data_IF_047452966371
#
_entry.id   IF_047452966371
#
_cell.length_a   1.000
_cell.length_b   1.000
_cell.length_c   1.000
_cell.angle_alpha   90.00
_cell.angle_beta   90.00
_cell.angle_gamma   90.00
#
_symmetry.space_group_name_H-M   'P 1'
#
loop_
_entity.id
_entity.type
_entity.pdbx_description
1 polymer ?
#
# COMPACT_ATOMS: atom_id res chain seq x y z
N UNK A 1 0.23 5.17 14.65
CA UNK A 1 1.05 4.13 14.71
C UNK A 1 2.34 4.60 15.87
N UNK A 2 3.01 4.66 16.26
CA UNK A 2 3.98 4.49 17.04
C UNK A 2 5.06 3.63 16.42
N UNK A 3 5.75 4.47 14.79
CA UNK A 3 6.91 3.49 14.38
C UNK A 3 7.72 3.79 15.08
N UNK A 4 8.87 2.61 15.43
CA UNK A 4 10.03 3.05 16.26
C UNK A 4 10.92 3.31 15.10
N UNK A 5 11.78 4.37 15.62
CA UNK A 5 12.76 5.51 14.91
C UNK A 5 13.40 5.11 13.79
N UNK A 6 12.92 3.55 12.86
CA UNK A 6 13.60 3.04 11.92
C UNK A 6 13.22 2.92 10.53
N UNK A 7 11.98 3.59 10.31
CA UNK A 7 10.99 3.40 9.49
C UNK A 7 10.91 4.66 8.34
N UNK A 8 11.55 4.26 7.34
CA UNK A 8 11.60 5.57 6.10
C UNK A 8 10.12 6.04 5.85
N UNK A 9 10.32 7.67 5.98
CA UNK A 9 9.62 8.77 6.20
C UNK A 9 8.50 8.56 4.76
N UNK A 10 9.36 8.15 3.99
CA UNK A 10 8.39 8.17 2.35
C UNK A 10 7.52 6.97 2.38
N UNK A 11 7.99 6.12 3.49
CA UNK A 11 6.65 4.61 3.72
C UNK A 11 5.53 5.19 4.32
N UNK A 12 5.79 6.38 5.85
CA UNK A 12 4.72 6.39 6.77
C UNK A 12 3.43 6.44 6.07
N UNK A 13 3.27 7.57 4.99
CA UNK A 13 1.35 7.91 4.74
C UNK A 13 0.85 6.77 3.56
N UNK A 14 1.72 5.98 3.04
CA UNK A 14 0.74 5.24 2.51
C UNK A 14 0.90 3.71 3.71
N UNK A 15 2.00 3.50 4.74
CA UNK A 15 1.27 2.32 5.93
C UNK A 15 0.68 2.86 6.63
N UNK A 16 0.23 3.89 7.02
CA UNK A 16 -0.95 4.64 7.80
C UNK A 16 -2.04 4.33 7.28
N UNK A 17 -2.25 5.04 5.76
CA UNK A 17 -3.63 4.71 4.99
C UNK A 17 -4.08 3.41 4.91
N UNK A 18 -3.09 2.46 4.14
CA UNK A 18 -2.97 1.19 4.59
C UNK A 18 -3.95 0.39 5.39
N UNK A 19 -3.18 1.06 6.53
CA UNK A 19 -3.92 0.15 8.34
C UNK A 19 -4.77 0.85 8.62
N UNK A 20 -5.36 1.77 7.88
CA UNK A 20 -6.52 2.26 8.44
C UNK A 20 -7.85 1.37 7.76
N UNK A 21 -8.00 0.58 6.46
CA UNK A 21 -8.47 -0.51 6.28
C UNK A 21 -9.01 -1.33 7.25
N UNK A 22 -10.22 -1.81 7.85
CA UNK A 22 -10.24 -3.27 8.35
C UNK A 22 -9.72 -4.47 8.22
N UNK A 23 -9.03 -5.23 8.72
CA UNK A 23 -8.41 -6.06 8.74
C UNK A 23 -7.39 -6.17 7.40
N UNK A 24 -6.73 -4.86 7.60
CA UNK A 24 -5.60 -4.88 7.02
C UNK A 24 -4.41 -4.62 7.72
N UNK A 25 -3.02 -5.03 8.01
CA UNK A 25 -1.82 -4.78 8.57
C UNK A 25 -0.82 -4.82 7.41
N UNK A 26 0.13 -3.56 7.78
CA UNK A 26 1.47 -3.75 7.09
C UNK A 26 2.49 -4.71 8.30
N UNK A 27 3.36 -4.75 7.72
CA UNK A 27 4.47 -5.69 8.66
C UNK A 27 6.04 -5.09 8.11
N UNK A 28 6.16 -4.87 7.20
CA UNK A 28 7.55 -4.59 6.63
C UNK A 28 7.45 -3.08 5.09
N UNK A 29 8.22 -2.41 5.24
CA UNK A 29 8.11 -1.98 4.09
C UNK A 29 9.60 -0.73 4.22
N UNK A 30 10.32 -0.43 2.78
CA UNK A 30 10.99 0.10 2.41
C UNK A 30 10.84 0.77 1.52
N UNK A 31 11.43 2.19 0.96
CA UNK A 31 11.19 3.31 0.04
C UNK A 31 12.48 2.40 -1.15
N UNK A 32 13.00 1.96 -0.85
CA UNK A 32 14.43 1.10 -2.02
C UNK A 32 15.45 2.41 -1.59
N UNK A 33 15.54 3.85 -0.87
CA UNK A 33 16.43 4.24 -1.37
C UNK A 33 16.72 4.61 -2.95
N UNK A 34 16.52 4.74 -3.64
CA UNK A 34 16.54 5.07 -5.17
C UNK A 34 17.40 3.87 -5.66
N UNK A 35 17.57 2.50 -4.81
CA UNK A 35 18.86 1.45 -5.20
C UNK A 35 17.65 0.40 -5.91
N UNK A 36 16.42 -0.08 -4.98
CA UNK A 36 15.29 -1.19 -5.18
C UNK A 36 13.82 0.07 -5.65
N UNK A 37 13.18 -1.31 -5.76
CA UNK A 37 11.78 -0.70 -5.78
C UNK A 37 11.47 -0.59 -4.27
N UNK A 38 10.22 0.54 -4.52
CA UNK A 38 9.39 0.59 -3.17
C UNK A 38 8.24 -0.34 -3.06
N UNK A 39 8.76 -0.76 -1.64
CA UNK A 39 7.69 -2.20 -1.51
C UNK A 39 7.37 -1.72 0.19
N UNK A 40 5.84 -2.12 0.28
CA UNK A 40 4.78 -2.43 1.27
C UNK A 40 4.13 -3.84 2.01
N UNK A 41 5.29 -4.30 2.67
CA UNK A 41 4.24 -5.47 2.91
C UNK A 41 3.15 -5.57 3.98
N UNK A 42 2.65 -6.54 3.87
CA UNK A 42 0.92 -6.49 4.36
C UNK A 42 0.54 -7.69 4.40
N UNK A 43 -0.25 -8.21 5.90
CA UNK A 43 -1.52 -9.28 5.33
C UNK A 43 -2.77 -8.33 5.39
N UNK A 44 -3.83 -9.60 5.08
CA UNK A 44 -5.11 -9.39 4.93
C UNK A 44 -5.73 -10.62 6.04
N UNK A 45 -6.77 -9.99 6.97
CA UNK A 45 -7.70 -11.46 7.85
C UNK A 45 -8.29 -12.11 6.91
N UNK A 46 -8.91 -11.69 5.56
CA UNK A 46 -9.72 -11.92 4.83
C UNK A 46 -9.56 -11.92 3.38
N UNK A 47 -9.62 -12.66 2.42
CA UNK A 47 -9.45 -12.24 1.09
C UNK A 47 -10.63 -10.84 0.54
N UNK A 48 -11.85 -10.75 1.57
CA UNK A 48 -12.51 -10.24 1.25
C UNK A 48 -12.64 -8.89 1.71
N UNK A 49 -11.32 -8.27 2.08
CA UNK A 49 -11.32 -7.34 2.60
C UNK A 49 -10.49 -6.23 2.04
N UNK A 50 -9.63 -7.22 0.77
CA UNK A 50 -8.59 -7.06 -0.10
C UNK A 50 -9.24 -5.86 -1.37
N UNK A 51 -10.49 -5.96 -1.82
CA UNK A 51 -11.05 -4.66 -3.16
C UNK A 51 -11.39 -3.25 -2.68
N UNK A 52 -11.57 -2.95 -1.61
CA UNK A 52 -11.52 -1.68 -1.31
C UNK A 52 -9.70 -0.88 -1.32
N UNK A 53 -8.80 -1.94 -0.56
CA UNK A 53 -7.43 -1.58 -0.82
C UNK A 53 -6.61 -1.67 -2.16
N UNK A 54 -6.66 -2.46 -2.59
CA UNK A 54 -6.38 -2.77 -4.65
C UNK A 54 -7.21 -1.74 -5.20
N UNK A 55 -8.32 -1.18 -4.59
CA UNK A 55 -8.72 -0.03 -5.72
C UNK A 55 -7.74 0.63 -6.24
N UNK A 56 -7.15 1.60 -5.22
CA UNK A 56 -6.20 2.19 -5.41
C UNK A 56 -4.47 2.31 -5.81
N UNK A 57 -4.64 0.88 -5.88
CA UNK A 57 -3.52 0.34 -6.71
C UNK A 57 -3.47 0.70 -8.35
N UNK A 58 -4.86 0.32 -8.52
CA UNK A 58 -5.41 0.61 -9.54
C UNK A 58 -4.84 2.04 -10.81
N UNK A 59 -4.21 2.40 -11.44
CA UNK A 59 -4.04 3.67 -12.15
C UNK A 59 -5.14 4.10 -12.76
N UNK A 60 -6.28 3.57 -12.69
CA UNK A 60 -7.35 4.47 -12.94
C UNK A 60 -8.32 5.23 -11.61
N UNK A 61 -7.22 4.85 -10.42
CA UNK A 61 -8.40 5.27 -9.10
C UNK A 61 -7.34 6.20 -8.80
N UNK A 62 -5.57 6.32 -8.92
CA UNK A 62 -5.23 6.88 -7.94
C UNK A 62 -4.58 8.02 -9.02
N UNK A 63 -4.35 7.80 -10.63
CA UNK A 63 -4.17 8.29 -11.46
C UNK A 63 -2.02 7.53 -11.40
N UNK A 64 -1.76 6.77 -10.66
CA UNK A 64 -0.37 6.74 -10.50
C UNK A 64 0.01 5.02 -11.34
N UNK A 65 0.67 5.44 -11.91
CA UNK A 65 1.34 3.97 -12.93
C UNK A 65 1.95 3.44 -12.16
N UNK A 66 2.38 1.89 -13.05
CA UNK A 66 3.85 1.30 -12.97
C UNK A 66 3.67 1.01 -11.06
N UNK A 67 2.75 0.33 -10.17
CA UNK A 67 2.28 -0.29 -9.40
C UNK A 67 1.54 -1.33 -9.34
N UNK A 68 2.61 -2.35 -8.35
CA UNK A 68 1.43 -3.25 -8.75
C UNK A 68 1.06 -4.31 -7.24
N UNK A 69 0.38 -5.19 -6.85
CA UNK A 69 0.37 -5.84 -5.77
C UNK A 69 0.21 -7.39 -5.77
N UNK A 70 1.40 -7.95 -5.20
CA UNK A 70 1.20 -9.27 -5.50
C UNK A 70 1.81 -10.36 -3.88
N UNK A 71 1.41 -11.31 -4.07
CA UNK A 71 1.15 -12.81 -3.35
C UNK A 71 2.34 -12.92 -3.52
N UNK A 72 2.90 -13.48 -2.47
CA UNK A 72 3.96 -14.42 -2.03
C UNK A 72 3.55 -15.21 -1.23
N UNK A 73 3.96 -16.60 -1.25
CA UNK A 73 4.26 -17.59 -0.52
C UNK A 73 5.56 -18.19 -0.29
N UNK A 74 5.88 -19.23 0.42
CA UNK A 74 7.46 -19.54 0.57
C UNK A 74 6.77 -21.37 0.53
N UNK A 75 7.94 -22.11 0.34
CA UNK A 75 7.90 -23.52 0.97
C UNK A 75 7.69 -23.84 2.08
N UNK A 76 8.19 -23.34 3.27
CA UNK A 76 7.25 -23.67 4.46
C UNK A 76 5.77 -23.40 4.85
N UNK A 77 5.51 -23.42 4.10
CA UNK A 77 3.76 -23.47 3.99
C UNK A 77 3.58 -22.10 4.99
N UNK A 78 4.19 -20.77 4.81
CA UNK A 78 4.02 -19.61 5.71
C UNK A 78 2.64 -19.19 5.00
N UNK A 79 1.48 -18.30 5.87
CA UNK A 79 1.05 -17.58 5.52
C UNK A 79 0.96 -16.99 4.18
N UNK A 80 0.50 -16.56 3.29
CA UNK A 80 -0.02 -15.98 1.93
C UNK A 80 0.20 -13.89 2.69
N UNK A 81 1.34 -13.55 2.13
CA UNK A 81 1.81 -12.27 2.58
C UNK A 81 1.83 -11.71 0.76
N UNK A 82 1.29 -9.82 1.39
CA UNK A 82 0.92 -9.20 0.03
C UNK A 82 1.99 -8.51 0.40
N UNK A 83 2.40 -7.68 -1.22
CA UNK A 83 3.52 -7.09 -1.46
C UNK A 83 2.92 -5.76 -2.41
N UNK A 84 2.56 -4.67 -2.05
CA UNK A 84 2.74 -3.15 -2.75
C UNK A 84 4.12 -2.78 -3.21
N UNK A 85 4.04 -2.86 -4.74
CA UNK A 85 5.51 -2.59 -5.10
C UNK A 85 5.51 -1.93 -6.25
N UNK A 86 6.48 -0.77 -6.45
CA UNK A 86 6.39 0.09 -7.34
C UNK A 86 7.12 -0.64 -8.40
N UNK A 87 7.00 -0.56 -9.39
CA UNK A 87 7.80 -1.16 -11.17
C UNK A 87 8.73 -0.29 -11.01
N UNK A 88 9.09 0.64 -11.24
CA UNK A 88 10.43 1.50 -11.29
C UNK A 88 10.98 2.10 -9.76
N UNK A 89 11.84 2.52 -10.08
CA UNK A 89 12.68 2.89 -8.59
C UNK A 89 13.30 4.48 -9.08
N UNK A 90 13.21 4.92 -7.23
CA UNK A 90 14.13 6.37 -7.26
C UNK A 90 12.94 7.17 -6.74
N UNK A 91 13.03 8.57 -6.79
CA UNK A 91 12.56 9.47 -5.89
C UNK A 91 11.24 9.79 -6.49
N UNK A 92 10.35 9.61 -7.45
CA UNK A 92 9.03 9.46 -7.96
C UNK A 92 8.14 8.19 -7.52
N UNK A 93 8.76 7.70 -6.81
CA UNK A 93 8.00 6.41 -6.41
C UNK A 93 7.44 6.91 -4.73
N UNK A 94 8.57 7.84 -3.95
CA UNK A 94 8.11 8.31 -3.33
C UNK A 94 6.59 9.40 -3.08
N UNK A 95 6.62 10.11 -3.90
CA UNK A 95 5.43 10.82 -4.55
C UNK A 95 3.99 9.64 -4.88
N UNK A 96 4.32 9.04 -5.92
CA UNK A 96 3.64 8.08 -6.16
C UNK A 96 2.33 7.78 -4.71
N UNK A 97 3.48 6.89 -3.61
CA UNK A 97 3.20 6.36 -2.42
C UNK A 97 2.14 7.23 -1.98
N UNK A 98 2.88 8.88 -1.50
CA UNK A 98 1.94 10.00 -1.18
C UNK A 98 0.88 9.90 -2.10
N UNK A 99 0.72 9.93 -3.13
CA UNK A 99 -0.78 10.21 -3.97
C UNK A 99 -1.18 9.06 -3.85
N UNK A 100 -1.23 8.05 -3.64
CA UNK A 100 -1.52 6.62 -3.31
C UNK A 100 -2.52 6.65 -2.16
N UNK A 101 -1.59 7.14 -1.03
CA UNK A 101 -2.13 7.17 0.26
C UNK A 101 -3.28 8.65 0.08
N UNK A 102 -3.33 9.70 -0.30
CA UNK A 102 -4.17 10.28 -0.52
C UNK A 102 -5.59 10.07 -0.56
N UNK A 103 -5.40 9.27 -1.90
CA UNK A 103 -6.77 8.73 -2.54
C UNK A 103 -7.39 7.55 -1.72
N UNK A 104 -6.65 6.74 -0.60
CA UNK A 104 -7.23 6.15 0.22
C UNK A 104 -7.93 6.79 1.01
N UNK A 105 -6.94 7.56 1.75
CA UNK A 105 -8.14 8.68 3.31
C UNK A 105 -9.37 9.42 2.51
N UNK A 106 -8.66 10.17 1.71
CA UNK A 106 -10.53 11.09 0.93
C UNK A 106 -11.56 9.81 0.78
N UNK A 107 -11.16 8.82 0.16
CA UNK A 107 -12.18 7.40 0.24
C UNK A 107 -12.77 7.12 1.56
N UNK A 108 -11.72 7.22 2.99
CA UNK A 108 -11.86 6.67 4.20
C UNK A 108 -12.46 7.65 4.86
N UNK A 109 -12.32 8.61 4.57
CA UNK A 109 -13.10 10.19 5.00
C UNK A 109 -14.58 10.51 4.56
N UNK A 110 -14.62 9.96 3.46
CA UNK A 110 -15.77 10.61 2.69
C UNK A 110 -16.44 9.13 1.52
N UNK A 111 -17.00 8.22 2.62
CA UNK A 111 -17.32 6.66 2.22
C UNK A 111 -18.29 7.62 1.23
N UNK A 112 -19.24 8.65 1.56
CA UNK A 112 -20.87 8.56 0.60
C UNK A 112 -20.42 9.18 -0.50
N UNK A 113 -19.06 9.71 -1.39
CA UNK A 113 -19.34 10.40 -2.27
C UNK A 113 -18.70 9.81 -3.51
N UNK A 114 -17.85 8.46 -3.09
CA UNK A 114 -17.81 7.44 -3.72
C UNK A 114 -18.95 6.57 -4.34
N UNK A 115 -19.43 6.33 -3.48
CA UNK A 115 -20.52 4.95 -3.52
C UNK A 115 -21.63 5.45 -4.71
N UNK A 116 -21.84 6.33 -5.33
CA UNK A 116 -22.19 6.96 -6.21
C UNK A 116 -21.89 6.65 -7.58
N UNK A 117 -21.08 5.48 -7.96
CA UNK A 117 -20.22 4.97 -9.81
C UNK A 117 -21.37 3.62 -10.17
#
# INVERSE_FOLDING_TARGET
>A
MNYTDKMDPECVALCDAMNRFEGIRTNESCCGHGKDNFRIWFSAESLDVLPPLLYYFASCHSGVYGWSVRVKTDCGMSPAHFCAESEEMGNGTYLDAEKIAECMNDYLDNPDEEAAI
#
